data_IF_584756405760
#
_entry.id   IF_584756405760
#
_cell.length_a   1.000
_cell.length_b   1.000
_cell.length_c   1.000
_cell.angle_alpha   90.00
_cell.angle_beta   90.00
_cell.angle_gamma   90.00
#
_symmetry.space_group_name_H-M   'P 1'
#
loop_
_entity.id
_entity.type
_entity.pdbx_description
1 polymer ?
#
# COMPACT_ATOMS: atom_id res chain seq x y z
N UNK A 1 -20.25 5.46 -21.38
CA UNK A 1 -21.09 6.95 -22.04
C UNK A 1 -21.48 8.12 -20.74
N UNK A 2 -22.32 7.73 -19.86
CA UNK A 2 -22.96 8.36 -18.66
C UNK A 2 -21.66 8.29 -17.74
N UNK A 3 -21.06 7.35 -17.19
CA UNK A 3 -20.03 7.82 -16.27
C UNK A 3 -18.55 8.93 -16.81
N UNK A 4 -18.98 9.30 -17.78
CA UNK A 4 -17.69 10.59 -18.34
C UNK A 4 -18.59 11.66 -18.45
N UNK A 5 -19.52 12.09 -18.72
CA UNK A 5 -20.49 13.27 -18.65
C UNK A 5 -20.46 13.50 -17.45
N UNK A 6 -20.68 12.84 -16.21
CA UNK A 6 -21.22 13.29 -14.75
C UNK A 6 -19.39 13.18 -14.07
N UNK A 7 -18.39 12.69 -14.48
CA UNK A 7 -17.55 13.42 -13.86
C UNK A 7 -16.65 15.02 -14.00
N UNK A 8 -16.78 15.34 -15.70
CA UNK A 8 -16.80 16.28 -16.65
C UNK A 8 -17.48 16.93 -15.36
N UNK A 9 -18.94 17.09 -15.36
CA UNK A 9 -19.91 17.97 -14.28
C UNK A 9 -18.96 18.35 -13.40
N UNK A 10 -18.86 17.11 -12.27
CA UNK A 10 -18.38 17.56 -10.97
C UNK A 10 -16.98 18.05 -11.00
N UNK A 11 -15.95 17.75 -11.99
CA UNK A 11 -14.83 18.74 -12.56
C UNK A 11 -15.37 20.31 -12.68
N UNK A 12 -15.79 20.32 -13.28
CA UNK A 12 -16.44 21.78 -13.48
C UNK A 12 -16.96 22.78 -12.45
N UNK A 13 -17.80 22.00 -11.27
CA UNK A 13 -18.46 22.34 -10.29
C UNK A 13 -17.39 22.76 -8.92
N UNK A 14 -16.58 21.53 -8.65
CA UNK A 14 -14.98 21.26 -8.13
C UNK A 14 -14.04 22.72 -8.23
N UNK A 15 -14.03 23.02 -9.88
CA UNK A 15 -13.24 24.25 -10.18
C UNK A 15 -13.83 25.59 -9.40
N UNK A 16 -15.23 25.26 -9.60
CA UNK A 16 -16.18 26.73 -9.56
C UNK A 16 -15.75 27.23 -8.23
N UNK A 17 -15.72 26.25 -7.49
CA UNK A 17 -15.82 26.41 -5.89
C UNK A 17 -14.38 26.97 -5.80
N UNK A 18 -13.15 26.04 -5.94
CA UNK A 18 -12.14 26.85 -6.38
C UNK A 18 -12.16 28.06 -6.39
N UNK A 19 -12.56 28.60 -7.60
CA UNK A 19 -12.06 29.74 -7.64
C UNK A 19 -12.70 30.82 -7.01
N UNK A 20 -13.92 30.12 -6.32
CA UNK A 20 -14.84 31.04 -4.90
C UNK A 20 -13.90 31.43 -4.18
N UNK A 21 -12.85 30.32 -3.82
CA UNK A 21 -12.01 30.12 -2.42
C UNK A 21 -10.81 31.06 -2.72
N UNK A 22 -10.57 31.31 -4.10
CA UNK A 22 -9.45 31.97 -4.68
C UNK A 22 -8.38 31.10 -4.86
N UNK A 23 -8.54 29.62 -5.16
CA UNK A 23 -7.54 28.84 -5.50
C UNK A 23 -7.91 28.28 -7.19
N UNK A 24 -6.64 28.01 -7.66
CA UNK A 24 -6.70 27.41 -9.11
C UNK A 24 -6.34 26.05 -9.20
N UNK A 25 -7.24 25.20 -10.08
CA UNK A 25 -6.84 24.31 -10.03
C UNK A 25 -5.50 23.79 -11.30
N UNK A 26 -4.75 23.20 -10.69
CA UNK A 26 -3.28 22.61 -11.46
C UNK A 26 -3.64 21.74 -12.22
N UNK A 27 -4.02 21.74 -13.44
CA UNK A 27 -4.13 21.38 -14.64
C UNK A 27 -2.98 20.45 -14.79
N UNK A 28 -1.79 20.73 -14.76
CA UNK A 28 -0.47 20.03 -15.37
C UNK A 28 -0.64 18.69 -14.14
N UNK A 29 -0.63 18.45 -12.65
CA UNK A 29 -1.03 17.70 -12.07
C UNK A 29 -2.23 17.26 -11.85
N UNK A 30 -2.97 17.62 -12.69
CA UNK A 30 -4.17 16.64 -12.31
C UNK A 30 -4.32 15.68 -13.17
N UNK A 31 -4.36 14.70 -13.04
CA UNK A 31 -4.58 13.45 -13.99
C UNK A 31 -5.82 12.46 -14.49
N UNK A 32 -6.39 12.18 -15.23
CA UNK A 32 -7.03 10.93 -15.13
C UNK A 32 -7.34 9.79 -15.70
N UNK A 33 -8.05 9.01 -14.74
CA UNK A 33 -8.16 7.57 -15.06
C UNK A 33 -9.14 6.70 -15.23
N UNK A 34 -9.49 6.13 -15.98
CA UNK A 34 -10.49 4.83 -16.03
C UNK A 34 -10.51 3.84 -16.51
N UNK A 35 -11.59 2.40 -16.05
CA UNK A 35 -11.12 1.66 -16.31
C UNK A 35 -11.78 0.97 -17.77
N UNK A 36 -12.03 2.14 -18.45
CA UNK A 36 -12.69 1.94 -19.90
C UNK A 36 -11.90 2.89 -21.04
N UNK A 37 -11.90 2.28 -22.14
CA UNK A 37 -10.90 3.45 -23.32
C UNK A 37 -11.35 4.47 -23.16
N UNK A 38 -10.24 5.60 -22.68
CA UNK A 38 -10.70 7.10 -23.05
C UNK A 38 -10.10 7.47 -24.09
N UNK A 39 -10.48 8.18 -25.29
CA UNK A 39 -10.45 8.69 -26.23
C UNK A 39 -9.89 10.23 -25.19
N UNK A 40 -8.89 11.31 -25.72
CA UNK A 40 -8.72 12.37 -25.36
C UNK A 40 -9.27 13.27 -24.52
N UNK A 41 -9.57 13.25 -23.47
CA UNK A 41 -9.95 13.92 -22.30
C UNK A 41 -9.68 15.73 -22.28
N UNK A 42 -10.91 16.78 -22.37
CA UNK A 42 -10.10 17.77 -22.48
C UNK A 42 -11.42 18.68 -21.73
N UNK A 43 -10.52 19.51 -21.17
CA UNK A 43 -11.30 20.81 -19.57
C UNK A 43 -11.47 22.13 -20.22
N UNK A 44 -12.32 22.63 -19.90
CA UNK A 44 -12.07 23.99 -20.68
C UNK A 44 -10.86 24.73 -21.84
N UNK A 45 -11.11 23.57 -22.94
CA UNK A 45 -9.45 23.49 -23.94
C UNK A 45 -8.52 23.34 -23.53
N UNK A 46 -8.59 22.82 -22.37
CA UNK A 46 -6.76 21.98 -22.01
C UNK A 46 -6.92 20.75 -21.85
N UNK A 47 -6.13 20.34 -22.65
CA UNK A 47 -5.90 18.72 -22.36
C UNK A 47 -5.58 17.95 -21.09
N UNK A 48 -6.25 17.28 -20.46
CA UNK A 48 -5.91 16.50 -19.61
C UNK A 48 -5.16 15.22 -19.79
N UNK A 49 -4.54 14.58 -18.82
CA UNK A 49 -3.05 13.83 -19.33
C UNK A 49 -4.12 12.46 -18.83
N UNK A 50 -4.60 11.47 -19.21
CA UNK A 50 -4.85 10.06 -18.96
C UNK A 50 -3.97 9.19 -18.45
N UNK A 51 -4.19 8.42 -17.67
CA UNK A 51 -3.30 7.59 -16.58
C UNK A 51 -3.48 6.12 -16.53
N UNK A 52 -2.54 5.37 -16.72
CA UNK A 52 -3.28 4.04 -16.26
C UNK A 52 -3.11 3.31 -14.74
N UNK A 53 -2.11 4.64 -14.76
CA UNK A 53 -1.83 4.04 -12.94
C UNK A 53 -1.16 5.23 -12.32
N UNK A 54 -1.36 5.29 -10.74
CA UNK A 54 -1.17 6.67 -10.57
C UNK A 54 -0.92 6.62 -8.93
N UNK A 55 0.24 7.47 -8.37
CA UNK A 55 0.43 7.54 -7.10
C UNK A 55 -0.41 7.82 -6.20
N UNK A 56 -1.55 7.60 -5.10
CA UNK A 56 -2.30 8.32 -4.46
C UNK A 56 -2.08 8.31 -2.99
N UNK A 57 -1.81 9.25 -2.42
CA UNK A 57 -1.53 9.11 -0.83
C UNK A 57 -0.63 7.93 -0.75
N UNK A 58 0.87 7.80 -1.13
CA UNK A 58 1.34 7.10 -1.54
C UNK A 58 1.35 5.82 -1.51
N UNK A 59 -0.41 5.25 -2.58
CA UNK A 59 -0.24 3.99 -2.68
C UNK A 59 -0.65 3.57 -4.31
N UNK A 60 0.18 2.98 -5.17
CA UNK A 60 -0.05 3.22 -6.46
C UNK A 60 -1.45 2.53 -7.03
N UNK A 61 -2.44 3.05 -7.62
CA UNK A 61 -3.40 2.64 -8.15
C UNK A 61 -3.58 2.28 -9.26
N UNK A 62 -4.08 1.22 -10.13
CA UNK A 62 -4.27 1.09 -11.54
C UNK A 62 -5.58 1.12 -11.68
N UNK A 63 -6.13 1.27 -12.72
CA UNK A 63 -7.05 2.07 -13.50
C UNK A 63 -8.06 0.09 -13.55
N UNK A 64 -6.91 -0.80 -13.53
CA UNK A 64 -7.97 -2.24 -13.40
C UNK A 64 -8.17 -2.88 -11.93
N UNK A 65 -7.77 -2.13 -10.64
CA UNK A 65 -7.85 -2.65 -9.60
C UNK A 65 -7.21 -3.47 -9.05
N UNK A 66 -5.80 -3.63 -10.39
CA UNK A 66 -4.81 -4.99 -9.54
C UNK A 66 -3.36 -4.45 -8.73
N UNK A 67 -3.33 -5.05 -7.33
CA UNK A 67 -2.70 -4.74 -6.22
C UNK A 67 -1.62 -5.45 -6.47
N UNK A 68 -1.38 -6.39 -7.39
CA UNK A 68 0.09 -6.54 -7.66
C UNK A 68 0.97 -6.11 -7.87
N UNK A 69 0.92 -4.61 -8.62
CA UNK A 69 2.20 -3.91 -8.92
C UNK A 69 2.55 -3.21 -7.72
N UNK A 70 1.65 -2.75 -6.93
CA UNK A 70 1.87 -2.16 -5.55
C UNK A 70 2.20 -3.07 -4.55
N UNK A 71 2.05 -4.10 -4.52
CA UNK A 71 2.67 -5.31 -3.36
C UNK A 71 3.91 -5.38 -3.78
N UNK A 72 4.25 -5.54 -5.20
CA UNK A 72 5.73 -5.58 -6.06
C UNK A 72 6.77 -4.15 -5.34
N UNK A 73 5.94 -3.17 -5.84
CA UNK A 73 6.62 -1.98 -5.33
C UNK A 73 6.52 -1.40 -3.74
N UNK A 74 5.86 -2.08 -2.63
CA UNK A 74 6.29 -1.95 -1.31
C UNK A 74 6.92 -2.81 -0.71
N UNK A 75 7.71 -4.47 -1.46
CA UNK A 75 8.22 -5.19 -1.20
C UNK A 75 9.54 -4.52 -0.66
N UNK A 76 10.14 -4.10 -1.70
CA UNK A 76 11.76 -3.89 -1.66
C UNK A 76 11.60 -2.32 -0.95
N UNK A 77 10.84 -1.70 -0.80
CA UNK A 77 10.46 -0.32 0.44
C UNK A 77 10.83 -1.22 1.87
N UNK A 78 9.88 -1.97 2.08
CA UNK A 78 9.80 -2.77 3.48
C UNK A 78 11.22 -3.63 3.66
N UNK A 79 12.32 -4.17 2.78
CA UNK A 79 12.89 -4.20 3.09
C UNK A 79 14.59 -3.71 3.02
N UNK A 80 14.29 -2.15 2.43
CA UNK A 80 14.96 -0.89 2.58
C UNK A 80 14.64 -0.58 4.62
N UNK A 81 13.57 -0.44 4.88
CA UNK A 81 13.32 0.04 6.16
C UNK A 81 13.64 -1.26 6.87
N UNK A 82 13.96 -2.68 6.68
CA UNK A 82 14.28 -3.24 7.83
C UNK A 82 15.89 -3.06 7.39
N UNK A 83 16.30 -3.26 6.86
CA UNK A 83 17.95 -3.27 6.72
C UNK A 83 18.48 -1.83 7.21
N UNK A 84 17.59 -0.81 7.14
CA UNK A 84 18.05 0.45 7.92
C UNK A 84 17.59 0.50 9.48
N UNK A 85 16.66 -0.63 9.81
CA UNK A 85 16.16 -0.49 11.31
C UNK A 85 17.54 -1.60 12.00
N UNK A 86 17.76 -2.49 11.17
CA UNK A 86 18.55 -3.17 11.58
C UNK A 86 19.89 -3.05 12.70
N UNK A 87 20.42 -1.83 12.01
CA UNK A 87 21.54 -1.17 13.30
C UNK A 87 20.78 -1.10 14.71
N UNK A 88 19.55 -0.61 15.04
CA UNK A 88 19.03 -0.42 16.11
C UNK A 88 18.94 -1.50 16.87
N UNK A 89 18.25 -2.75 16.17
CA UNK A 89 17.60 -4.47 16.48
C UNK A 89 19.36 -4.56 16.53
N UNK A 90 20.85 -4.54 16.36
CA UNK A 90 21.48 -4.87 16.63
C UNK A 90 21.77 -4.52 18.47
N UNK A 91 21.46 -3.01 19.02
CA UNK A 91 21.94 -2.65 20.42
C UNK A 91 21.37 -3.70 21.27
N UNK A 92 22.16 -4.01 22.55
CA UNK A 92 21.95 -4.97 23.13
C UNK A 92 21.45 -4.69 24.35
N UNK A 93 20.86 -3.03 24.38
CA UNK A 93 19.97 -2.75 25.69
C UNK A 93 18.53 -2.82 25.30
N UNK A 94 18.04 -3.86 24.48
CA UNK A 94 16.72 -3.48 23.89
C UNK A 94 16.11 -5.10 23.65
N UNK A 95 15.19 -5.50 24.41
CA UNK A 95 14.68 -6.79 24.69
C UNK A 95 14.03 -7.26 23.63
N UNK A 96 13.67 -8.34 23.32
CA UNK A 96 13.30 -9.36 22.08
C UNK A 96 11.76 -8.64 21.87
N UNK A 97 10.96 -8.98 22.81
CA UNK A 97 9.84 -8.17 22.37
C UNK A 97 9.49 -7.28 21.87
N UNK A 98 10.24 -5.97 22.77
CA UNK A 98 10.57 -4.56 22.00
C UNK A 98 10.96 -4.18 20.41
N UNK A 99 12.04 -5.33 20.43
CA UNK A 99 12.39 -5.60 19.27
C UNK A 99 11.51 -6.00 17.70
N UNK A 100 10.68 -6.63 18.49
CA UNK A 100 9.76 -7.70 17.44
C UNK A 100 8.53 -6.34 17.28
N UNK A 101 8.48 -5.40 18.15
CA UNK A 101 7.22 -4.15 18.08
C UNK A 101 7.83 -3.44 17.34
N UNK A 102 9.24 -2.83 17.52
CA UNK A 102 9.92 -2.10 16.68
C UNK A 102 9.44 -2.50 15.12
N UNK A 103 9.54 -3.48 14.76
CA UNK A 103 9.55 -3.92 13.20
C UNK A 103 8.59 -4.02 12.67
N UNK A 104 7.25 -4.38 13.63
CA UNK A 104 5.78 -4.56 13.51
C UNK A 104 5.67 -3.05 13.61
N UNK A 105 5.90 -1.83 14.36
CA UNK A 105 5.36 -0.59 13.89
C UNK A 105 6.19 0.14 12.95
N UNK A 106 7.77 -0.13 12.48
CA UNK A 106 8.53 0.22 11.36
C UNK A 106 8.07 -0.22 9.94
N UNK A 107 8.25 -1.18 9.64
CA UNK A 107 8.82 -2.31 8.75
C UNK A 107 7.30 -2.50 7.96
N UNK A 108 6.12 -3.09 8.70
CA UNK A 108 5.24 -3.61 8.12
C UNK A 108 4.20 -2.78 7.71
N UNK A 109 4.02 -1.39 8.35
CA UNK A 109 2.93 -0.24 7.59
C UNK A 109 3.28 0.02 5.98
N UNK A 110 4.80 0.20 5.95
CA UNK A 110 5.69 0.07 4.52
C UNK A 110 4.79 -0.73 3.31
N UNK A 111 4.41 -1.48 3.88
CA UNK A 111 3.87 -2.99 3.15
C UNK A 111 2.90 -3.00 3.40
N UNK A 112 2.11 -2.77 4.61
CA UNK A 112 0.72 -3.38 4.46
C UNK A 112 -0.01 -1.80 4.26
N UNK A 113 0.49 -0.50 3.99
CA UNK A 113 -0.60 0.78 4.03
C UNK A 113 -0.89 0.30 2.49
N UNK A 114 -2.03 0.94 2.59
CA UNK A 114 -3.43 0.55 1.87
C UNK A 114 -4.04 -0.46 1.24
N UNK A 115 -3.50 -1.35 2.44
CA UNK A 115 -4.40 -3.15 1.66
C UNK A 115 -5.37 -3.37 2.45
N UNK A 116 -6.23 -2.00 2.91
CA UNK A 116 -7.89 -1.74 3.56
C UNK A 116 -8.61 -1.59 1.55
N UNK A 117 -7.51 -1.97 0.65
CA UNK A 117 -8.17 -1.63 -0.67
C UNK A 117 -7.76 -2.91 -1.87
N UNK A 118 -7.44 -3.29 -0.88
CA UNK A 118 -6.70 -4.90 -2.20
C UNK A 118 -7.51 -5.87 -2.06
N UNK A 119 -7.35 -6.74 -2.78
CA UNK A 119 -7.63 -7.84 -3.30
C UNK A 119 -6.30 -8.92 -3.52
N UNK A 120 -6.16 -9.64 -2.23
CA UNK A 120 -4.88 -10.07 -2.52
C UNK A 120 -5.38 -11.63 -3.08
N UNK A 121 -4.68 -12.40 -3.70
CA UNK A 121 -4.50 -13.67 -4.33
C UNK A 121 -3.68 -14.49 -3.57
N UNK A 122 -3.77 -15.74 -3.68
CA UNK A 122 -2.53 -17.45 -3.03
C UNK A 122 -1.05 -16.39 -3.84
N UNK A 123 -1.38 -15.84 -4.73
CA UNK A 123 0.46 -15.44 -5.03
C UNK A 123 1.04 -14.08 -4.39
N UNK A 124 0.34 -13.69 -4.05
CA UNK A 124 0.66 -12.45 -3.39
C UNK A 124 0.56 -12.86 -1.86
N UNK A 125 -0.25 -13.45 -1.36
CA UNK A 125 -0.13 -14.03 0.05
C UNK A 125 0.90 -14.95 0.21
N UNK A 126 2.25 -15.75 -0.58
CA UNK A 126 3.24 -16.39 -0.96
C UNK A 126 4.50 -15.61 -0.96
N UNK A 127 4.07 -14.26 -1.58
CA UNK A 127 4.91 -13.15 -1.41
C UNK A 127 5.16 -12.17 -0.05
N UNK A 128 4.32 -12.07 0.35
CA UNK A 128 4.07 -11.48 1.73
C UNK A 128 4.45 -12.24 2.95
N UNK A 129 4.15 -13.79 2.81
CA UNK A 129 4.54 -14.66 3.96
C UNK A 129 6.20 -14.68 4.00
N UNK A 130 6.89 -15.04 2.49
CA UNK A 130 8.04 -14.57 2.27
C UNK A 130 9.17 -14.04 2.83
N UNK A 131 7.93 -12.34 2.46
CA UNK A 131 8.57 -11.17 3.23
C UNK A 131 8.88 -11.17 4.61
N UNK A 132 7.90 -11.54 5.03
CA UNK A 132 7.83 -11.77 6.68
C UNK A 132 9.37 -12.49 7.42
N UNK A 133 8.91 -13.59 6.71
CA UNK A 133 10.24 -14.98 6.68
C UNK A 133 11.52 -13.93 6.38
N UNK A 134 11.64 -13.59 5.87
CA UNK A 134 12.90 -12.95 5.07
C UNK A 134 13.22 -11.53 6.68
N UNK A 135 11.95 -11.10 6.92
CA UNK A 135 12.80 -10.02 8.06
C UNK A 135 13.21 -11.24 9.42
N UNK A 136 12.33 -11.95 9.97
CA UNK A 136 12.97 -12.28 11.07
C UNK A 136 14.06 -13.37 10.49
N UNK A 137 14.52 -13.99 9.41
CA UNK A 137 15.58 -14.60 9.35
C UNK A 137 16.77 -13.05 9.34
N UNK A 138 16.40 -12.27 9.21
CA UNK A 138 17.53 -11.14 9.14
C UNK A 138 17.46 -10.81 10.52
N UNK A 139 16.63 -10.51 11.30
CA UNK A 139 17.10 -10.11 12.71
C UNK A 139 17.30 -11.01 13.24
N UNK A 140 17.23 -11.89 13.28
CA UNK A 140 17.84 -13.45 13.76
C UNK A 140 19.10 -13.87 13.31
N UNK A 141 19.55 -13.16 12.02
CA UNK A 141 20.85 -13.25 11.69
C UNK A 141 21.27 -14.30 11.36
N UNK A 142 19.94 -15.80 10.56
CA UNK A 142 19.87 -16.85 10.43
C UNK A 142 20.62 -16.85 8.70
N UNK A 143 21.70 -17.55 8.48
CA UNK A 143 22.54 -17.20 7.29
C UNK A 143 21.94 -17.77 6.19
N UNK A 144 21.97 -18.29 5.20
CA UNK A 144 20.92 -19.32 4.38
C UNK A 144 20.91 -20.69 4.30
N UNK A 145 22.92 -20.38 4.65
CA UNK A 145 22.83 -22.32 4.71
C UNK A 145 22.76 -23.11 6.10
N UNK A 146 22.10 -22.06 7.04
CA UNK A 146 21.58 -22.39 7.95
C UNK A 146 20.57 -23.81 8.21
N UNK A 147 19.95 -24.03 6.70
CA UNK A 147 18.58 -24.73 6.89
C UNK A 147 18.03 -25.13 7.35
N UNK A 148 17.03 -23.76 8.20
CA UNK A 148 16.73 -23.47 9.53
C UNK A 148 15.18 -23.57 8.89
N UNK A 149 14.36 -24.35 9.77
CA UNK A 149 12.82 -24.40 9.21
C UNK A 149 12.03 -23.29 9.28
N UNK A 150 11.57 -22.88 8.97
CA UNK A 150 10.28 -21.54 9.11
C UNK A 150 9.58 -21.67 9.86
N UNK A 151 8.98 -22.61 10.54
CA UNK A 151 8.52 -22.85 11.98
C UNK A 151 8.90 -22.74 12.61
N UNK A 152 10.25 -22.82 13.25
CA UNK A 152 11.03 -22.72 14.27
C UNK A 152 11.34 -21.27 14.38
N UNK A 153 11.78 -20.54 13.37
CA UNK A 153 11.92 -19.28 13.55
C UNK A 153 10.53 -18.41 13.65
N UNK A 154 9.42 -18.74 13.59
CA UNK A 154 8.41 -18.42 13.89
C UNK A 154 7.75 -18.50 15.45
N UNK A 155 8.11 -19.92 15.80
CA UNK A 155 7.92 -20.27 17.34
C UNK A 155 8.88 -19.20 18.07
N UNK A 156 10.21 -18.81 17.75
CA UNK A 156 11.23 -18.38 18.49
C UNK A 156 10.76 -16.79 18.54
N UNK A 157 10.16 -16.60 17.51
CA UNK A 157 10.09 -15.09 17.60
C UNK A 157 8.57 -14.71 18.37
N UNK A 158 7.56 -15.85 18.15
CA UNK A 158 5.76 -16.05 18.74
C UNK A 158 5.65 -14.56 18.28
N UNK A 159 5.33 -14.16 16.86
CA UNK A 159 4.73 -12.78 16.94
C UNK A 159 3.11 -13.06 17.54
N UNK A 160 2.09 -12.04 17.89
CA UNK A 160 0.92 -12.21 18.33
C UNK A 160 -0.04 -12.77 17.20
N UNK A 161 0.45 -11.72 16.32
CA UNK A 161 0.14 -11.81 14.66
C UNK A 161 0.77 -11.63 13.33
N UNK A 162 0.72 -12.51 12.58
CA UNK A 162 1.32 -12.68 11.16
C UNK A 162 1.20 -11.39 10.50
N UNK A 163 1.96 -10.63 9.50
CA UNK A 163 2.26 -9.74 8.63
C UNK A 163 0.40 -10.25 7.68
N UNK A 164 0.50 -11.23 7.43
CA UNK A 164 -0.97 -11.69 7.13
C UNK A 164 -2.48 -11.42 7.74
N UNK A 165 -2.11 -11.78 9.03
CA UNK A 165 -3.10 -11.87 9.91
C UNK A 165 -3.37 -10.58 10.28
N UNK A 166 -2.26 -9.15 10.48
CA UNK A 166 -2.37 -7.90 10.27
C UNK A 166 -3.50 -7.22 9.16
N UNK A 167 -3.10 -7.93 7.92
CA UNK A 167 -3.31 -7.45 6.84
C UNK A 167 -5.06 -7.93 6.71
N UNK A 168 -5.47 -8.95 6.92
CA UNK A 168 -6.53 -9.18 6.97
C UNK A 168 -7.67 -8.54 8.22
N UNK A 169 -6.61 -8.24 8.99
CA UNK A 169 -7.59 -7.30 9.90
C UNK A 169 -8.02 -5.74 9.29
N UNK A 170 -6.87 -5.22 8.73
CA UNK A 170 -7.25 -4.33 7.67
C UNK A 170 -8.15 -4.46 6.53
N UNK A 171 -8.24 -5.27 6.17
CA UNK A 171 -8.83 -5.18 4.95
C UNK A 171 -10.74 -5.50 5.54
N UNK A 172 -10.53 -6.40 6.80
CA UNK A 172 -12.34 -6.58 7.45
C UNK A 172 -12.37 -4.91 7.90
N UNK A 173 -11.78 -4.09 8.29
CA UNK A 173 -12.07 -2.94 8.50
C UNK A 173 -12.44 -1.94 7.61
N UNK A 174 -11.39 -2.29 6.47
CA UNK A 174 -11.75 -1.33 5.50
C UNK A 174 -13.28 -1.87 4.66
N UNK A 175 -13.60 -3.31 4.58
CA UNK A 175 -14.69 -3.42 4.35
C UNK A 175 -15.62 -2.92 5.32
N UNK A 176 -15.46 -3.05 6.51
CA UNK A 176 -16.77 -2.24 7.53
C UNK A 176 -16.90 -0.68 6.62
N UNK A 177 -15.79 -0.07 6.74
CA UNK A 177 -15.92 0.93 6.65
C UNK A 177 -16.73 1.79 5.40
N UNK A 178 -16.96 1.17 4.40
CA UNK A 178 -16.80 0.73 2.63
C UNK A 178 -18.55 0.61 2.92
N UNK A 179 -19.43 -0.34 4.03
CA UNK A 179 -20.94 -0.44 4.06
C UNK A 179 -21.24 0.81 4.79
N UNK A 180 -20.56 1.45 5.73
CA UNK A 180 -21.11 2.48 6.55
C UNK A 180 -21.07 3.65 5.78
N UNK A 181 -20.56 3.67 4.69
CA UNK A 181 -19.73 5.39 4.03
C UNK A 181 -21.56 5.17 2.79
N UNK A 182 -22.24 4.38 2.54
CA UNK A 182 -23.06 4.85 1.52
C UNK A 182 -24.79 4.82 2.10
N UNK A 183 -24.39 4.91 3.41
CA UNK A 183 -25.59 5.27 4.35
C UNK A 183 -26.03 6.85 4.91
#
# INVERSE_FOLDING_TARGET
MAESKELKSLLMKVKEVFEKAGLKLNIQNTKVMASGPITSWQIYRASMETVTDFIFLGSKIIAYGDCRHEIKRRLPLGRKAMTNLYSILKSRGITLPTQVHLVKAMVFPVVTGGCESWTIKKAEHQRINAFELWCWRRFLRVPWTARRLNQSILKEINPEHSLEGLMLKLQYSGHLMRRWSFH
#
